data_IF_096370303378
#
_entry.id   IF_096370303378
#
_cell.length_a   1.000
_cell.length_b   1.000
_cell.length_c   1.000
_cell.angle_alpha   90.00
_cell.angle_beta   90.00
_cell.angle_gamma   90.00
#
_symmetry.space_group_name_H-M   'P 1'
#
loop_
_entity.id
_entity.type
_entity.pdbx_description
1 polymer ?
#
# COMPACT_ATOMS: atom_id res chain seq x y z
N UNK A 1 -19.58 75.11 -38.32
CA UNK A 1 -18.80 74.12 -38.01
C UNK A 1 -19.64 72.81 -37.50
N UNK A 2 -19.90 72.32 -37.64
CA UNK A 2 -20.99 71.13 -37.56
C UNK A 2 -19.49 70.03 -36.76
N UNK A 3 -20.05 69.41 -35.12
CA UNK A 3 -18.99 68.56 -34.80
C UNK A 3 -19.46 67.01 -34.60
N UNK A 4 -18.89 66.60 -35.47
CA UNK A 4 -19.54 65.01 -35.94
C UNK A 4 -19.11 64.51 -34.82
N UNK A 5 -19.77 63.57 -33.73
CA UNK A 5 -19.23 62.46 -32.30
C UNK A 5 -19.55 61.49 -33.34
N UNK A 6 -18.53 60.99 -32.87
CA UNK A 6 -18.23 59.43 -33.20
C UNK A 6 -18.26 58.70 -32.26
N UNK A 7 -19.67 57.84 -31.94
CA UNK A 7 -19.50 56.84 -30.66
C UNK A 7 -18.19 55.77 -31.27
N UNK A 8 -17.58 55.69 -30.41
CA UNK A 8 -16.87 54.63 -29.71
C UNK A 8 -17.19 52.97 -29.41
N UNK A 9 -17.74 52.61 -30.22
CA UNK A 9 -17.99 50.92 -30.03
C UNK A 9 -17.04 50.06 -29.18
N UNK A 10 -17.40 49.70 -27.98
CA UNK A 10 -16.20 49.26 -27.25
C UNK A 10 -16.89 47.56 -27.32
N UNK A 11 -16.03 46.95 -28.06
CA UNK A 11 -16.54 45.41 -27.98
C UNK A 11 -15.93 45.19 -26.99
N UNK A 12 -16.38 44.53 -25.92
CA UNK A 12 -15.72 43.64 -24.83
C UNK A 12 -15.49 42.29 -25.44
N UNK A 13 -14.65 41.73 -26.02
CA UNK A 13 -14.25 40.54 -25.90
C UNK A 13 -14.87 39.40 -24.75
N UNK A 14 -15.78 39.27 -24.66
CA UNK A 14 -16.02 38.00 -23.92
C UNK A 14 -15.54 36.82 -23.97
N UNK A 15 -14.38 36.06 -23.36
CA UNK A 15 -13.66 34.78 -23.84
C UNK A 15 -14.82 34.04 -22.85
N UNK A 16 -15.96 33.31 -23.66
CA UNK A 16 -16.57 32.00 -23.02
C UNK A 16 -15.03 31.64 -22.90
N UNK A 17 -14.74 30.97 -21.84
CA UNK A 17 -13.99 29.49 -21.40
C UNK A 17 -15.10 28.67 -21.08
N UNK A 18 -15.45 27.90 -22.12
CA UNK A 18 -16.19 26.75 -22.20
C UNK A 18 -15.77 26.09 -21.75
N UNK A 19 -15.43 25.58 -19.85
CA UNK A 19 -15.14 24.08 -19.30
C UNK A 19 -15.94 23.15 -19.97
N UNK A 20 -16.18 22.69 -20.86
CA UNK A 20 -17.19 21.51 -20.52
C UNK A 20 -17.06 20.65 -19.84
N UNK A 21 -18.00 20.73 -18.52
CA UNK A 21 -18.21 20.20 -17.55
C UNK A 21 -19.14 19.18 -18.04
N UNK A 22 -18.12 17.96 -18.32
CA UNK A 22 -18.66 16.54 -18.54
C UNK A 22 -19.11 15.82 -16.93
N UNK A 23 -19.78 16.33 -16.39
CA UNK A 23 -20.45 15.92 -15.55
C UNK A 23 -20.92 14.46 -15.16
N UNK A 24 -21.32 14.38 -16.27
CA UNK A 24 -21.63 12.54 -16.36
C UNK A 24 -20.54 11.58 -16.52
N UNK A 25 -19.46 12.06 -15.88
CA UNK A 25 -18.23 11.01 -16.40
C UNK A 25 -16.78 11.83 -15.59
N UNK A 26 -16.86 13.17 -14.42
CA UNK A 26 -16.29 13.54 -13.44
C UNK A 26 -17.40 13.55 -12.18
N UNK A 27 -18.23 13.32 -12.15
CA UNK A 27 -19.12 13.25 -10.87
C UNK A 27 -19.08 11.61 -10.82
N UNK A 28 -18.11 10.88 -10.06
CA UNK A 28 -18.10 10.17 -9.61
C UNK A 28 -19.11 10.28 -8.61
N UNK A 29 -20.47 9.93 -8.26
CA UNK A 29 -21.20 10.45 -6.87
C UNK A 29 -19.75 9.89 -6.18
N UNK A 30 -19.89 11.40 -4.77
CA UNK A 30 -19.09 11.47 -4.23
C UNK A 30 -19.12 10.24 -2.92
N UNK A 31 -18.31 9.02 -3.01
CA UNK A 31 -18.52 8.08 -2.69
C UNK A 31 -18.69 8.40 -1.28
N UNK A 32 -20.06 8.78 -0.42
CA UNK A 32 -20.16 8.75 0.51
C UNK A 32 -19.21 7.31 0.99
N UNK A 33 -18.04 7.69 2.08
CA UNK A 33 -17.45 6.68 2.67
C UNK A 33 -18.76 6.54 3.51
N UNK A 34 -19.55 5.66 3.57
CA UNK A 34 -20.66 5.07 3.84
C UNK A 34 -20.39 5.17 5.36
N UNK A 35 -20.76 5.85 6.26
CA UNK A 35 -20.50 6.21 7.66
C UNK A 35 -20.03 4.71 8.58
N UNK A 36 -20.77 4.05 7.84
CA UNK A 36 -20.42 2.39 8.15
C UNK A 36 -18.96 1.74 8.10
N UNK A 37 -18.44 1.59 9.02
CA UNK A 37 -17.12 1.55 9.59
C UNK A 37 -18.11 0.01 10.17
N UNK A 38 -17.44 -1.11 9.66
CA UNK A 38 -17.93 -2.42 10.72
C UNK A 38 -17.35 -2.03 11.75
N UNK A 39 -17.90 -2.13 12.42
CA UNK A 39 -17.85 -2.33 14.41
C UNK A 39 -17.39 -3.86 14.93
N UNK A 40 -15.94 -3.73 14.58
CA UNK A 40 -15.39 -5.47 15.59
C UNK A 40 -14.90 -5.17 16.58
N UNK A 41 -16.03 -5.51 17.67
CA UNK A 41 -15.62 -5.29 19.23
C UNK A 41 -14.79 -6.64 19.85
N UNK A 42 -13.12 -6.16 19.86
CA UNK A 42 -12.53 -7.25 20.52
C UNK A 42 -12.12 -6.59 22.28
N UNK A 43 -12.63 -7.79 23.17
CA UNK A 43 -11.91 -6.59 24.53
C UNK A 43 -10.45 -6.50 24.98
N UNK A 44 -10.15 -5.79 25.37
CA UNK A 44 -9.01 -4.73 26.16
C UNK A 44 -8.46 -6.35 26.43
N UNK A 45 -7.27 -6.32 26.68
CA UNK A 45 -6.21 -7.43 27.25
C UNK A 45 -5.41 -6.88 28.33
N UNK A 46 -5.21 -7.86 29.64
CA UNK A 46 -4.29 -6.72 30.50
C UNK A 46 -4.29 -5.27 30.99
N UNK A 47 -5.40 -4.33 30.16
CA UNK A 47 -5.59 -2.86 30.29
C UNK A 47 -4.95 -2.31 28.39
N UNK A 48 -4.37 -3.50 27.65
CA UNK A 48 -3.87 -3.01 26.50
C UNK A 48 -5.00 -2.80 25.14
N UNK A 49 -5.47 -1.73 24.79
CA UNK A 49 -6.26 -2.33 23.49
C UNK A 49 -5.96 -3.29 22.96
N UNK A 50 -6.89 -3.94 21.85
CA UNK A 50 -6.12 -5.12 20.93
C UNK A 50 -6.56 -4.48 19.29
N UNK A 51 -5.21 -3.82 18.68
CA UNK A 51 -5.97 -3.68 17.19
C UNK A 51 -5.87 -4.94 16.22
N UNK A 52 -7.11 -4.54 15.55
CA UNK A 52 -7.31 -5.39 14.22
C UNK A 52 -6.41 -5.03 13.39
N UNK A 53 -5.32 -5.38 12.88
CA UNK A 53 -4.33 -5.54 12.15
C UNK A 53 -4.13 -6.58 10.77
N UNK A 54 -4.05 -6.15 9.25
CA UNK A 54 -3.61 -6.90 8.28
C UNK A 54 -2.64 -6.35 8.06
N UNK A 55 -1.22 -7.24 8.17
CA UNK A 55 0.38 -7.34 8.08
C UNK A 55 0.97 -7.66 6.30
N UNK A 56 -0.46 -8.02 5.68
CA UNK A 56 0.31 -8.41 4.21
C UNK A 56 -1.00 -7.99 3.22
N UNK A 57 -0.76 -6.91 2.62
CA UNK A 57 -1.74 -6.74 1.26
C UNK A 57 -0.98 -5.71 0.53
N UNK A 58 -1.85 -6.08 -0.94
CA UNK A 58 -1.09 -5.51 -2.54
C UNK A 58 -1.50 -4.72 -2.75
N UNK A 59 -1.00 -3.90 -3.51
CA UNK A 59 -1.71 -2.92 -4.31
C UNK A 59 -1.26 -2.78 -5.89
N UNK A 60 -1.49 -1.95 -6.66
CA UNK A 60 -1.42 -1.99 -7.99
C UNK A 60 0.05 -1.97 -8.17
N UNK A 61 1.16 -1.08 -7.41
CA UNK A 61 2.39 -1.50 -7.33
C UNK A 61 3.15 -2.62 -7.61
N UNK A 62 2.55 -4.13 -6.95
CA UNK A 62 2.91 -5.14 -7.12
C UNK A 62 1.55 -5.87 -8.65
N UNK A 63 1.31 -7.05 -8.04
CA UNK A 63 0.00 -7.69 -8.12
C UNK A 63 -1.30 -7.86 -8.28
N UNK A 64 -1.23 -6.61 -6.90
CA UNK A 64 -3.15 -6.31 -6.42
C UNK A 64 -3.48 -5.47 -7.62
N UNK A 65 -5.28 -5.08 -7.14
CA UNK A 65 -5.48 -4.74 -8.08
C UNK A 65 -6.42 -3.54 -8.18
N UNK A 66 -6.01 -2.59 -6.73
CA UNK A 66 -6.43 -1.81 -6.12
C UNK A 66 -5.49 -0.81 -6.14
N UNK A 67 -5.79 0.39 -6.43
CA UNK A 67 -4.88 1.87 -5.43
C UNK A 67 -4.46 2.08 -4.54
N UNK A 68 -3.38 1.98 -3.80
CA UNK A 68 -3.12 2.41 -2.59
C UNK A 68 -3.96 3.07 -1.26
N UNK A 69 -4.91 4.20 -1.95
CA UNK A 69 -5.65 4.81 -1.05
C UNK A 69 -6.78 3.76 -0.84
N UNK A 70 -7.29 2.86 -2.02
CA UNK A 70 -8.54 2.31 -2.11
C UNK A 70 -8.28 1.50 -0.95
N UNK A 71 -6.78 0.65 -1.06
CA UNK A 71 -6.84 -0.33 0.25
C UNK A 71 -6.86 0.01 1.50
N UNK A 72 -6.28 1.49 1.60
CA UNK A 72 -6.91 2.36 3.16
C UNK A 72 -7.68 2.50 3.20
N UNK A 73 -9.46 2.64 2.32
CA UNK A 73 -10.40 2.79 2.59
C UNK A 73 -11.30 1.55 2.49
N UNK A 74 -11.19 0.33 1.94
CA UNK A 74 -11.68 -0.69 2.41
C UNK A 74 -11.14 -1.50 3.44
N UNK A 75 -10.20 -1.34 3.84
CA UNK A 75 -9.27 -1.47 5.45
C UNK A 75 -10.02 -0.53 6.79
N UNK A 76 -10.41 0.37 6.19
CA UNK A 76 -10.95 1.12 7.33
C UNK A 76 -12.65 0.80 7.04
N UNK A 77 -13.40 0.50 6.12
CA UNK A 77 -14.26 0.27 6.23
C UNK A 77 -14.49 -1.38 6.60
N UNK A 78 -13.67 -2.26 6.62
CA UNK A 78 -13.77 -3.67 6.83
C UNK A 78 -13.45 -3.55 8.52
N UNK A 79 -13.31 -2.86 9.01
CA UNK A 79 -13.21 -2.58 10.65
C UNK A 79 -11.84 -2.23 11.23
N UNK A 80 -10.59 -2.76 10.28
CA UNK A 80 -9.02 -2.75 10.82
C UNK A 80 -8.87 -1.40 11.37
N UNK A 81 -7.82 -1.35 12.13
CA UNK A 81 -7.26 -0.48 13.05
C UNK A 81 -5.96 -0.03 12.01
N UNK A 82 -5.33 -1.05 11.57
CA UNK A 82 -3.96 -0.62 10.86
C UNK A 82 -3.86 -1.68 9.94
N UNK A 83 -3.05 -1.68 8.90
CA UNK A 83 -2.60 -2.02 7.88
C UNK A 83 -0.98 -1.93 7.15
N UNK A 84 -0.66 -2.62 7.02
CA UNK A 84 0.61 -2.85 6.05
C UNK A 84 0.94 -2.84 4.38
N UNK A 85 1.47 -2.24 4.30
CA UNK A 85 1.65 -1.75 2.42
C UNK A 85 3.00 -2.82 2.08
N UNK A 86 2.58 -4.13 1.84
CA UNK A 86 3.65 -5.58 1.77
C UNK A 86 3.64 -5.59 -0.03
N UNK A 87 3.78 -4.39 -0.91
CA UNK A 87 4.01 -4.50 -1.92
C UNK A 87 5.07 -5.50 -2.62
N UNK A 88 5.07 -6.43 -3.37
CA UNK A 88 6.41 -7.28 -3.80
C UNK A 88 7.31 -6.14 -4.48
N UNK A 89 8.72 -6.83 -4.50
CA UNK A 89 9.89 -6.45 -4.77
C UNK A 89 9.84 -6.83 -6.30
N UNK A 90 9.78 -7.95 -6.39
CA UNK A 90 9.75 -8.67 -7.87
C UNK A 90 8.74 -9.29 -9.19
N UNK A 91 7.47 -9.11 -8.05
CA UNK A 91 6.16 -9.21 -8.98
C UNK A 91 5.92 -7.94 -9.05
N UNK A 92 6.07 -6.93 -10.10
CA UNK A 92 5.64 -5.89 -10.79
C UNK A 92 5.34 -5.70 -11.57
N UNK A 93 3.97 -6.44 -12.06
CA UNK A 93 2.89 -6.39 -13.66
C UNK A 93 3.19 -5.20 -13.94
N UNK A 94 2.78 -4.15 -13.18
CA UNK A 94 2.41 -2.95 -13.82
C UNK A 94 3.37 -1.92 -13.22
N UNK A 95 4.42 -2.28 -13.24
CA UNK A 95 5.87 -1.14 -13.05
C UNK A 95 6.07 -0.60 -14.24
N UNK A 96 5.98 -0.34 -15.63
CA UNK A 96 6.03 0.41 -16.58
C UNK A 96 5.05 1.81 -16.39
N UNK A 97 3.86 1.17 -15.98
CA UNK A 97 2.62 2.10 -15.77
C UNK A 97 2.57 3.19 -14.47
N UNK A 98 2.78 2.65 -13.25
CA UNK A 98 2.77 3.10 -11.99
C UNK A 98 3.55 4.13 -11.05
N UNK A 99 5.03 3.30 -11.25
CA UNK A 99 6.00 3.52 -10.87
C UNK A 99 7.17 3.88 -11.64
N UNK A 100 8.02 5.12 -11.21
CA UNK A 100 9.45 5.11 -11.62
C UNK A 100 10.24 4.30 -11.09
N UNK A 101 10.24 3.32 -10.86
CA UNK A 101 10.75 2.30 -10.05
C UNK A 101 10.85 2.66 -8.28
N UNK A 102 10.50 3.92 -7.66
CA UNK A 102 10.38 3.44 -6.46
C UNK A 102 9.81 3.27 -5.57
N UNK A 103 10.49 1.94 -4.58
CA UNK A 103 9.69 1.11 -3.95
C UNK A 103 8.79 1.61 -2.46
N UNK A 104 8.91 2.41 -2.20
CA UNK A 104 7.89 3.84 -1.43
C UNK A 104 6.94 4.20 -1.71
N UNK A 105 6.84 4.06 -2.90
CA UNK A 105 5.75 5.27 -3.28
C UNK A 105 3.70 4.22 -2.94
N UNK A 106 3.47 3.21 -2.94
CA UNK A 106 2.75 3.05 -2.81
C UNK A 106 2.29 2.83 -1.38
N UNK A 107 3.54 2.81 -0.32
CA UNK A 107 3.07 3.45 0.91
C UNK A 107 2.75 4.52 0.79
N UNK A 108 3.38 5.44 0.70
CA UNK A 108 3.42 7.05 0.38
C UNK A 108 2.28 7.80 0.23
N UNK A 109 1.75 7.04 -0.98
CA UNK A 109 0.27 7.45 -1.62
C UNK A 109 -1.25 6.70 -0.76
N UNK A 110 -0.68 5.55 -0.11
CA UNK A 110 -1.46 5.14 1.09
C UNK A 110 -1.75 5.71 2.35
N UNK A 111 -0.35 6.55 2.53
CA UNK A 111 0.11 7.31 4.02
C UNK A 111 -0.50 8.39 4.13
N UNK A 112 -1.03 8.71 2.88
CA UNK A 112 -1.36 9.89 2.41
C UNK A 112 -3.05 9.98 2.72
N UNK A 113 -3.67 9.48 2.42
CA UNK A 113 -4.99 8.56 2.83
C UNK A 113 -5.50 8.18 4.18
N UNK A 114 -4.37 7.62 4.87
CA UNK A 114 -4.16 7.26 6.52
C UNK A 114 -4.39 8.42 7.30
N UNK A 115 -3.62 9.18 7.04
CA UNK A 115 -3.49 10.38 7.70
C UNK A 115 -4.75 11.07 7.48
N UNK A 116 -5.33 11.76 6.46
CA UNK A 116 -6.56 12.18 6.20
C UNK A 116 -7.69 11.81 7.23
N UNK A 117 -8.41 10.33 6.99
CA UNK A 117 -9.14 9.83 7.85
C UNK A 117 -8.30 8.93 9.54
N UNK A 118 -7.42 9.42 9.72
CA UNK A 118 -6.39 9.14 11.05
C UNK A 118 -6.17 7.77 10.86
N UNK A 119 -6.42 6.42 9.83
CA UNK A 119 -5.54 5.52 10.60
C UNK A 119 -3.95 5.26 10.27
N UNK A 120 -4.09 4.02 10.57
CA UNK A 120 -2.60 3.63 10.66
C UNK A 120 -2.28 2.53 9.72
N UNK A 121 -0.96 3.54 8.79
CA UNK A 121 -0.37 2.63 7.75
C UNK A 121 0.87 2.61 8.19
N UNK A 122 1.55 1.41 8.05
CA UNK A 122 3.09 0.85 8.16
C UNK A 122 3.52 0.26 6.74
N UNK A 123 4.77 0.74 6.98
CA UNK A 123 5.79 0.42 5.68
C UNK A 123 6.01 -1.03 5.67
N UNK A 124 6.28 -1.43 4.70
CA UNK A 124 6.67 -2.57 4.29
C UNK A 124 6.86 -2.85 2.97
N UNK A 125 7.27 -3.72 2.69
CA UNK A 125 7.78 -4.67 1.29
C UNK A 125 7.50 -6.27 1.76
N UNK A 126 7.26 -7.06 0.26
CA UNK A 126 7.35 -8.31 0.77
C UNK A 126 9.08 -9.01 -0.13
N UNK A 127 9.96 -9.38 -0.09
CA UNK A 127 10.73 -10.08 -0.60
C UNK A 127 10.13 -11.24 -1.29
N UNK A 128 10.07 -11.46 -2.08
CA UNK A 128 9.39 -12.37 -3.33
C UNK A 128 10.26 -13.22 -4.06
N UNK A 129 11.21 -14.25 -3.42
CA UNK A 129 11.81 -15.41 -3.86
C UNK A 129 11.56 -16.98 -3.86
N UNK A 130 11.91 -17.43 -4.56
CA UNK A 130 11.74 -18.90 -5.10
C UNK A 130 12.28 -19.55 -3.66
N UNK A 131 11.89 -20.92 -3.59
CA UNK A 131 12.24 -21.91 -2.61
C UNK A 131 13.65 -21.83 -3.13
N UNK A 132 14.52 -21.92 -1.90
CA UNK A 132 14.14 -22.38 -0.52
C UNK A 132 13.85 -21.16 0.53
N UNK A 133 13.97 -20.15 0.15
CA UNK A 133 13.79 -18.53 1.00
C UNK A 133 12.39 -18.88 0.91
N UNK A 134 11.57 -18.54 -0.22
CA UNK A 134 10.14 -18.13 -0.42
C UNK A 134 9.55 -16.55 -0.06
N UNK A 135 8.41 -16.31 0.56
CA UNK A 135 7.86 -14.86 0.23
C UNK A 135 8.49 -14.87 1.66
N UNK A 136 8.60 -13.30 2.08
CA UNK A 136 9.08 -12.71 3.62
C UNK A 136 8.62 -11.12 3.54
N UNK A 137 7.92 -10.77 4.70
CA UNK A 137 7.25 -9.51 4.45
C UNK A 137 8.62 -8.96 5.85
N UNK A 138 8.78 -7.72 5.08
CA UNK A 138 9.70 -7.00 6.41
C UNK A 138 8.88 -5.73 6.41
N UNK A 139 8.63 -5.30 7.61
CA UNK A 139 7.73 -4.63 8.59
C UNK A 139 8.57 -3.64 9.03
N UNK A 140 7.63 -2.00 9.15
CA UNK A 140 8.35 -0.91 10.05
C UNK A 140 9.72 -0.78 9.23
N UNK A 141 9.75 -0.68 7.96
CA UNK A 141 10.92 -0.53 7.59
C UNK A 141 11.05 1.49 7.14
N UNK A 142 11.79 1.55 7.05
CA UNK A 142 12.43 3.45 6.53
C UNK A 142 12.69 3.51 5.23
N UNK A 143 13.24 2.50 4.44
CA UNK A 143 13.34 2.69 3.24
C UNK A 143 13.45 1.76 2.43
N UNK A 144 12.31 1.18 1.65
CA UNK A 144 12.30 0.39 0.76
C UNK A 144 13.26 -0.57 -0.30
N UNK A 145 13.62 0.71 -1.28
CA UNK A 145 14.39 0.77 -2.17
C UNK A 145 16.18 0.10 -2.38
N UNK A 146 16.58 0.09 -1.05
CA UNK A 146 17.64 -0.37 -0.42
C UNK A 146 17.69 -1.78 -0.30
N UNK A 147 16.25 -2.69 -0.20
CA UNK A 147 16.06 -3.99 -0.03
C UNK A 147 15.82 -4.45 -1.33
N UNK A 148 15.93 -4.10 -2.45
CA UNK A 148 16.06 -4.30 -3.65
C UNK A 148 17.01 -4.91 -4.04
N UNK A 149 17.82 -5.98 -3.69
CA UNK A 149 18.90 -7.12 -3.97
C UNK A 149 18.96 -7.83 -4.88
N UNK A 150 19.55 -7.92 -5.65
CA UNK A 150 20.31 -9.65 -6.27
C UNK A 150 20.44 -10.90 -5.57
N UNK A 151 20.81 -10.68 -4.60
CA UNK A 151 21.31 -11.96 -3.16
C UNK A 151 19.86 -12.14 -2.45
N UNK A 152 18.96 -12.86 -2.33
CA UNK A 152 17.98 -13.19 -1.27
C UNK A 152 18.32 -13.01 0.47
N UNK A 153 19.53 -12.86 0.68
CA UNK A 153 19.86 -12.94 2.25
C UNK A 153 20.21 -11.32 2.34
N UNK A 154 20.46 -11.13 1.34
CA UNK A 154 21.26 -9.30 1.31
C UNK A 154 20.51 -8.61 1.76
N UNK A 155 18.65 -8.98 0.70
CA UNK A 155 17.64 -8.64 0.74
C UNK A 155 17.38 -8.07 2.89
N UNK A 156 16.88 -9.55 2.87
CA UNK A 156 16.97 -9.96 4.56
C UNK A 156 17.65 -9.22 5.27
N UNK A 157 19.28 -9.22 5.21
CA UNK A 157 19.79 -8.41 5.64
C UNK A 157 19.67 -6.89 5.71
N UNK A 158 19.53 -6.49 4.70
CA UNK A 158 19.02 -5.15 4.82
C UNK A 158 18.09 -5.11 5.30
N UNK A 159 16.67 -5.52 5.38
CA UNK A 159 15.58 -5.20 6.12
C UNK A 159 15.86 -5.30 7.44
N UNK A 160 16.28 -6.19 7.79
CA UNK A 160 17.35 -6.41 10.13
C UNK A 160 17.34 -5.43 9.87
N UNK A 161 18.34 -4.59 8.78
CA UNK A 161 19.41 -3.20 9.56
C UNK A 161 18.69 -2.40 9.69
N UNK A 162 17.65 -2.18 8.86
CA UNK A 162 16.49 -1.11 8.94
C UNK A 162 15.80 -1.63 10.33
N UNK A 163 15.81 -2.30 11.32
CA UNK A 163 15.16 -2.75 12.48
C UNK A 163 13.74 -3.50 11.92
N UNK A 164 13.64 -4.18 10.94
CA UNK A 164 12.03 -4.79 10.63
C UNK A 164 11.85 -5.97 11.17
N UNK A 165 10.44 -5.98 11.63
CA UNK A 165 10.23 -7.12 11.92
C UNK A 165 9.88 -7.79 10.71
N UNK A 166 10.55 -9.12 10.36
CA UNK A 166 10.75 -10.32 9.61
C UNK A 166 9.65 -11.44 9.78
N UNK A 167 8.41 -11.49 8.88
CA UNK A 167 7.80 -12.53 8.62
C UNK A 167 7.96 -13.51 7.59
N UNK A 168 8.18 -14.62 8.14
CA UNK A 168 7.63 -15.51 6.93
C UNK A 168 6.41 -16.01 6.17
N UNK A 169 6.28 -15.74 5.14
CA UNK A 169 4.57 -16.08 4.56
C UNK A 169 4.45 -16.96 4.33
N UNK A 170 3.30 -17.34 4.52
CA UNK A 170 2.14 -18.56 3.95
C UNK A 170 3.52 -20.23 3.05
N UNK A 171 4.21 -20.59 4.23
CA UNK A 171 5.09 -21.28 3.84
C UNK A 171 4.65 -22.59 3.37
N UNK A 172 3.55 -22.93 3.06
CA UNK A 172 2.61 -23.95 2.31
C UNK A 172 2.79 -23.96 0.85
N UNK A 173 2.79 -22.72 0.63
CA UNK A 173 2.71 -21.99 -1.04
C UNK A 173 3.92 -22.26 -1.50
N UNK A 174 3.51 -22.64 -3.03
CA UNK A 174 2.58 -23.31 -3.57
C UNK A 174 2.16 -24.48 -3.97
N UNK A 175 2.83 -25.47 -2.79
CA UNK A 175 2.67 -26.65 -2.69
C UNK A 175 2.17 -27.94 -1.60
N UNK A 176 1.46 -26.77 -0.86
CA UNK A 176 0.36 -27.18 0.59
C UNK A 176 1.34 -27.96 1.24
N UNK A 177 2.91 -27.76 1.21
CA UNK A 177 3.90 -28.26 1.96
C UNK A 177 4.50 -27.35 2.66
N UNK A 178 4.36 -27.09 4.05
CA UNK A 178 5.35 -26.07 4.66
C UNK A 178 7.11 -26.64 5.36
N UNK A 179 8.03 -26.74 4.27
CA UNK A 179 8.93 -27.11 4.29
C UNK A 179 9.78 -26.17 4.84
N UNK A 180 10.52 -26.36 6.22
CA UNK A 180 11.78 -25.61 6.96
C UNK A 180 12.93 -25.85 5.75
N UNK A 181 13.50 -25.14 5.52
CA UNK A 181 14.66 -25.32 4.77
C UNK A 181 15.62 -24.83 5.74
N UNK A 182 17.03 -25.06 5.58
CA UNK A 182 18.30 -25.02 6.22
C UNK A 182 18.88 -22.98 6.52
N UNK A 183 18.03 -22.37 5.49
CA UNK A 183 18.42 -21.00 5.56
C UNK A 183 16.89 -20.32 6.35
N UNK A 184 15.61 -20.98 6.48
CA UNK A 184 15.26 -20.83 7.79
C UNK A 184 15.22 -20.71 9.17
N UNK A 185 16.30 -22.35 9.42
CA UNK A 185 16.85 -22.64 10.48
C UNK A 185 17.69 -21.40 10.57
N UNK A 186 19.06 -21.04 9.81
CA UNK A 186 19.82 -19.92 10.40
C UNK A 186 18.94 -18.87 10.38
N UNK A 187 18.24 -18.33 9.65
CA UNK A 187 17.39 -17.00 9.96
C UNK A 187 17.16 -16.79 11.44
N UNK A 188 15.95 -17.94 11.35
CA UNK A 188 16.26 -17.98 13.02
C UNK A 188 16.72 -18.00 14.36
N UNK A 189 17.51 -18.50 13.81
CA UNK A 189 19.16 -18.97 14.82
C UNK A 189 19.80 -17.41 15.10
N UNK A 190 19.90 -17.14 13.85
CA UNK A 190 20.67 -15.63 13.59
C UNK A 190 19.45 -14.54 14.41
N UNK A 191 18.07 -14.39 14.63
CA UNK A 191 17.38 -13.94 15.32
C UNK A 191 16.54 -13.12 14.24
N UNK A 192 16.50 -13.13 13.16
CA UNK A 192 16.08 -12.44 11.78
C UNK A 192 14.93 -12.54 11.08
N UNK A 193 14.66 -14.13 11.48
CA UNK A 193 12.84 -14.33 11.56
C UNK A 193 12.34 -14.10 12.88
N UNK A 194 10.63 -13.18 12.69
CA UNK A 194 10.56 -12.77 14.24
C UNK A 194 8.52 -13.36 14.55
N UNK A 195 8.46 -13.65 13.53
CA UNK A 195 7.22 -14.41 12.93
C UNK A 195 6.68 -15.09 11.81
N UNK A 196 5.75 -16.14 11.79
CA UNK A 196 5.18 -17.03 10.25
C UNK A 196 3.84 -16.60 10.46
N UNK A 197 3.53 -16.32 9.00
CA UNK A 197 1.93 -16.03 8.59
C UNK A 197 1.07 -17.75 8.79
N UNK A 198 0.36 -17.98 9.38
CA UNK A 198 -0.10 -18.94 9.88
C UNK A 198 -1.38 -19.31 9.06
N UNK A 199 -2.14 -18.00 8.54
CA UNK A 199 -3.40 -17.68 7.95
C UNK A 199 -2.92 -16.60 6.02
N UNK A 200 -3.54 -17.14 5.34
CA UNK A 200 -3.35 -16.00 4.31
C UNK A 200 -4.73 -16.45 3.34
N UNK A 201 -5.83 -15.08 3.04
CA UNK A 201 -6.68 -15.36 2.28
C UNK A 201 -6.69 -14.64 1.22
N UNK A 202 -5.48 -15.22 0.48
CA UNK A 202 -4.72 -14.40 -1.05
C UNK A 202 -5.83 -16.38 -2.21
N UNK A 203 -6.32 -16.49 -1.66
CA UNK A 203 -6.75 -17.99 -2.88
C UNK A 203 -8.64 -17.77 -2.42
#
# INVERSE_FOLDING_TARGET
MKKILIPVLLLGSLSLSGQIRNDEVFELPEMEISDLRNDIRIPDVDGFHVLKCDFHTHTIFSDGRVWPTMRVDEAWKDGLDAIAITDHIEVRPWKPFVSGGDLNSSFDIAKQRADQIGFIVIKGIEITRAKPLGHINALFITDANPIETPEPLDAVNEAYRQGAFIMWNHPGWPDDRCTMYDVHEQLIKEGKIHGVEVFNSAE
#
